data_IF_601254306629
#
_entry.id   IF_601254306629
#
_cell.length_a   1.000
_cell.length_b   1.000
_cell.length_c   1.000
_cell.angle_alpha   90.00
_cell.angle_beta   90.00
_cell.angle_gamma   90.00
#
_symmetry.space_group_name_H-M   'P 1'
#
loop_
_entity.id
_entity.type
_entity.pdbx_description
1 polymer ?
#
# COMPACT_ATOMS: atom_id res chain seq x y z
N UNK A 1 -10.59 30.47 -5.21
CA UNK A 1 -10.30 31.76 -5.88
C UNK A 1 -11.11 32.21 -7.15
N UNK A 2 -11.26 31.64 -8.04
CA UNK A 2 -12.17 31.96 -9.19
C UNK A 2 -13.52 32.54 -8.82
N UNK A 3 -13.88 32.60 -7.85
CA UNK A 3 -15.69 33.01 -7.43
C UNK A 3 -15.53 34.57 -6.66
N UNK A 4 -14.48 35.00 -6.30
CA UNK A 4 -14.17 36.03 -5.58
C UNK A 4 -13.59 37.17 -6.73
N UNK A 5 -13.26 36.92 -7.54
CA UNK A 5 -12.26 37.31 -8.63
C UNK A 5 -13.55 37.94 -9.07
N UNK A 6 -14.77 37.27 -10.05
CA UNK A 6 -15.69 37.28 -10.49
C UNK A 6 -16.78 38.58 -9.91
N UNK A 7 -16.68 37.98 -8.16
CA UNK A 7 -17.58 38.90 -8.11
C UNK A 7 -17.48 40.27 -7.89
N UNK A 8 -15.85 40.04 -7.79
CA UNK A 8 -15.47 41.67 -7.64
C UNK A 8 -15.20 42.24 -9.38
N UNK A 9 -14.98 42.00 -10.32
CA UNK A 9 -15.35 42.20 -11.90
C UNK A 9 -16.84 42.92 -11.84
N UNK A 10 -17.75 41.94 -11.34
CA UNK A 10 -19.14 42.00 -11.67
C UNK A 10 -19.53 43.79 -11.20
N UNK A 11 -19.08 43.48 -9.50
CA UNK A 11 -19.54 44.80 -8.85
C UNK A 11 -18.77 45.81 -9.11
N UNK A 12 -17.07 46.07 -10.41
CA UNK A 12 -17.13 47.13 -10.21
C UNK A 12 -17.71 47.70 -11.95
N UNK A 13 -18.49 46.42 -12.41
CA UNK A 13 -18.81 46.60 -13.48
C UNK A 13 -20.25 47.54 -13.75
N UNK A 14 -20.90 46.91 -12.14
CA UNK A 14 -22.41 47.05 -11.67
C UNK A 14 -22.15 49.17 -11.38
N UNK A 15 -20.74 49.71 -10.95
CA UNK A 15 -20.66 51.17 -10.44
C UNK A 15 -20.74 51.48 -11.69
N UNK A 16 -20.61 51.71 -13.25
CA UNK A 16 -20.25 52.39 -14.22
C UNK A 16 -21.31 52.48 -15.61
N UNK A 17 -23.06 51.28 -14.87
CA UNK A 17 -23.49 51.31 -15.78
C UNK A 17 -25.40 52.09 -15.77
N UNK A 18 -25.45 53.44 -14.84
CA UNK A 18 -26.48 54.07 -15.52
C UNK A 18 -26.44 55.51 -15.81
N UNK A 19 -26.58 55.53 -17.08
CA UNK A 19 -26.68 56.77 -17.79
C UNK A 19 -27.98 56.14 -19.05
N UNK A 20 -29.11 56.95 -18.74
CA UNK A 20 -30.02 56.55 -19.51
C UNK A 20 -31.42 55.49 -19.08
N UNK A 21 -32.63 56.36 -18.76
CA UNK A 21 -33.67 55.74 -19.69
C UNK A 21 -35.05 55.39 -18.57
N UNK A 22 -35.87 56.17 -18.19
CA UNK A 22 -37.33 55.86 -17.73
C UNK A 22 -37.79 55.11 -17.08
N UNK A 23 -38.20 55.58 -15.65
CA UNK A 23 -39.34 55.37 -14.77
C UNK A 23 -40.65 54.95 -14.79
N UNK A 24 -41.47 54.50 -15.13
CA UNK A 24 -42.83 54.54 -15.18
C UNK A 24 -42.98 53.47 -14.19
N UNK A 25 -44.05 54.19 -13.09
CA UNK A 25 -43.99 52.90 -11.67
C UNK A 25 -46.02 53.38 -11.12
N UNK A 26 -46.78 52.51 -11.52
CA UNK A 26 -47.72 52.50 -10.77
C UNK A 26 -48.57 51.29 -10.80
N UNK A 27 -48.58 50.67 -9.84
CA UNK A 27 -49.42 49.61 -9.33
C UNK A 27 -49.25 49.00 -7.85
N UNK A 28 -50.62 49.51 -7.23
CA UNK A 28 -51.00 48.64 -5.94
C UNK A 28 -52.09 48.82 -5.73
N UNK A 29 -53.04 47.82 -5.91
CA UNK A 29 -54.32 48.03 -4.89
C UNK A 29 -55.77 47.68 -5.74
N UNK A 30 -56.06 46.25 -5.57
CA UNK A 30 -57.40 45.90 -5.32
C UNK A 30 -57.96 46.74 -4.30
N UNK A 31 -59.29 47.30 -4.07
CA UNK A 31 -60.52 47.45 -4.64
C UNK A 31 -61.58 47.43 -3.99
N UNK A 32 -62.71 48.67 -3.91
CA UNK A 32 -64.13 48.03 -3.23
C UNK A 32 -64.28 49.51 -3.58
N UNK A 33 -65.19 49.89 -4.46
CA UNK A 33 -66.33 50.75 -4.52
C UNK A 33 -67.11 51.57 -3.73
N UNK A 34 -68.34 52.29 -4.18
CA UNK A 34 -68.45 53.04 -5.39
C UNK A 34 -68.87 54.81 -4.41
N UNK A 35 -69.42 55.84 -5.75
CA UNK A 35 -70.24 56.96 -6.14
C UNK A 35 -69.81 58.30 -6.33
N UNK A 36 -70.43 59.12 -6.82
CA UNK A 36 -70.81 59.94 -6.94
C UNK A 36 -69.92 61.38 -7.36
N UNK A 37 -70.33 61.60 -8.47
CA UNK A 37 -70.16 63.50 -9.19
C UNK A 37 -69.67 64.64 -8.32
N UNK A 38 -69.80 65.40 -9.67
CA UNK A 38 -69.38 66.59 -9.54
C UNK A 38 -68.30 67.28 -8.82
N UNK A 39 -67.79 68.74 -8.88
CA UNK A 39 -68.29 69.55 -10.32
C UNK A 39 -66.73 71.01 -9.86
N UNK A 40 -66.61 71.69 -11.08
CA UNK A 40 -66.23 73.61 -10.72
C UNK A 40 -65.30 73.78 -9.63
N UNK A 41 -64.83 74.59 -10.70
CA UNK A 41 -64.24 76.16 -9.46
C UNK A 41 -62.81 76.66 -9.82
N UNK A 42 -62.78 78.31 -10.62
CA UNK A 42 -61.73 78.63 -11.12
C UNK A 42 -61.27 79.38 -9.89
N UNK A 43 -60.12 79.69 -9.48
CA UNK A 43 -59.51 81.05 -8.77
C UNK A 43 -57.81 81.14 -8.42
N UNK A 44 -57.96 81.92 -9.18
CA UNK A 44 -56.43 83.70 -8.98
C UNK A 44 -55.83 83.65 -7.67
N UNK A 45 -54.44 84.17 -8.36
CA UNK A 45 -53.90 85.20 -7.19
C UNK A 45 -52.22 84.66 -6.68
N UNK A 46 -51.25 85.51 -7.17
CA UNK A 46 -50.49 86.56 -6.94
C UNK A 46 -49.30 86.31 -6.01
N UNK A 47 -48.05 86.63 -6.61
CA UNK A 47 -47.16 87.35 -5.34
C UNK A 47 -45.52 86.44 -5.66
N UNK A 48 -44.81 86.89 -6.31
CA UNK A 48 -43.54 88.12 -5.97
C UNK A 48 -42.48 87.41 -5.14
N UNK A 49 -41.20 87.39 -5.88
CA UNK A 49 -40.29 87.45 -4.43
C UNK A 49 -38.80 87.11 -4.99
N UNK A 50 -37.95 88.17 -5.12
CA UNK A 50 -36.67 88.01 -5.47
C UNK A 50 -35.41 86.87 -4.72
N UNK A 51 -34.57 87.15 -5.50
CA UNK A 51 -32.79 85.94 -5.26
C UNK A 51 -32.51 87.08 -4.55
N UNK A 52 -30.72 86.60 -3.47
CA UNK A 52 -29.88 85.73 -3.94
C UNK A 52 -28.54 85.10 -3.13
N UNK A 53 -28.37 84.04 -3.45
CA UNK A 53 -27.00 84.05 -2.72
C UNK A 53 -26.04 82.44 -2.69
N UNK A 54 -24.81 82.62 -3.35
CA UNK A 54 -24.30 81.83 -3.21
C UNK A 54 -23.19 81.21 -2.02
N UNK A 55 -23.20 80.22 -1.82
CA UNK A 55 -22.67 79.92 -0.44
C UNK A 55 -22.00 78.47 -0.74
N UNK A 56 -20.30 78.29 -0.08
CA UNK A 56 -19.62 77.79 0.70
C UNK A 56 -19.58 75.87 0.37
N UNK A 57 -20.35 75.28 -0.62
CA UNK A 57 -20.76 74.14 -0.87
C UNK A 57 -19.11 73.57 -1.92
N UNK A 58 -19.03 74.40 -2.72
CA UNK A 58 -18.41 73.93 -3.70
C UNK A 58 -16.94 73.79 -3.34
N UNK A 59 -15.96 74.33 -2.52
CA UNK A 59 -14.82 74.69 -1.91
C UNK A 59 -14.80 73.32 -1.02
N UNK A 60 -15.73 72.98 0.20
CA UNK A 60 -15.91 71.74 0.67
C UNK A 60 -15.62 70.61 -0.66
N UNK A 61 -16.71 70.60 -1.31
CA UNK A 61 -16.68 69.18 -2.35
C UNK A 61 -15.65 69.12 -3.34
N UNK A 62 -14.61 70.72 -3.85
CA UNK A 62 -13.26 69.79 -3.80
C UNK A 62 -12.20 69.76 -3.45
N UNK A 63 -12.36 69.92 -1.93
CA UNK A 63 -11.06 69.62 -1.36
C UNK A 63 -11.61 67.47 -1.01
N UNK A 64 -12.57 67.70 -0.59
CA UNK A 64 -13.01 65.93 0.14
C UNK A 64 -13.15 65.29 -1.52
N UNK A 65 -13.05 65.63 -2.93
CA UNK A 65 -12.78 65.24 -3.80
C UNK A 65 -11.15 64.94 -4.76
N UNK A 66 -10.35 65.39 -3.89
CA UNK A 66 -8.95 65.71 -3.82
C UNK A 66 -8.24 64.83 -2.69
N UNK A 67 -9.13 64.96 -1.48
CA UNK A 67 -8.67 64.13 -0.09
C UNK A 67 -9.10 62.45 -0.51
N UNK A 68 -10.50 62.56 -0.92
CA UNK A 68 -10.66 61.23 -1.20
C UNK A 68 -10.08 60.32 -2.30
N UNK A 69 -9.67 61.46 -3.45
CA UNK A 69 -9.34 61.08 -4.57
C UNK A 69 -7.60 60.32 -3.96
N UNK A 70 -6.79 61.02 -3.15
CA UNK A 70 -5.73 60.77 -2.67
C UNK A 70 -5.45 59.38 -1.52
N UNK A 71 -6.77 59.59 -0.87
CA UNK A 71 -6.90 58.56 0.48
C UNK A 71 -6.80 57.14 -0.46
N UNK A 72 -7.80 57.27 -1.42
CA UNK A 72 -8.11 56.32 -2.00
C UNK A 72 -6.84 55.34 -2.75
N UNK A 73 -6.14 56.38 -3.52
CA UNK A 73 -4.92 55.94 -3.81
C UNK A 73 -3.80 55.14 -3.14
N UNK A 74 -3.86 55.82 -2.13
CA UNK A 74 -2.88 55.58 -1.14
C UNK A 74 -3.52 54.25 -0.05
N UNK A 75 -4.73 53.90 -0.32
CA UNK A 75 -5.10 52.76 0.12
C UNK A 75 -5.17 51.63 -1.18
N UNK A 76 -5.15 52.53 -2.28
CA UNK A 76 -5.09 50.84 -3.27
C UNK A 76 -3.62 50.54 -3.34
N UNK A 77 -2.45 51.71 -3.67
CA UNK A 77 -1.10 51.33 -3.28
C UNK A 77 -0.90 50.58 -1.87
N UNK A 78 -1.99 50.95 -1.17
CA UNK A 78 -1.70 50.21 0.13
C UNK A 78 -1.81 48.84 0.13
N UNK A 79 -3.17 48.89 -0.77
CA UNK A 79 -3.84 47.20 -0.77
C UNK A 79 -3.21 46.36 -1.69
N UNK A 80 -2.66 47.01 -2.91
CA UNK A 80 -1.71 46.38 -3.74
C UNK A 80 -0.13 45.99 -3.19
N UNK A 81 0.41 46.94 -2.03
CA UNK A 81 1.88 46.76 -1.97
C UNK A 81 1.33 45.51 -0.23
N UNK A 82 -0.02 45.72 0.29
CA UNK A 82 -0.27 44.36 0.84
C UNK A 82 -0.54 43.78 0.45
N UNK A 83 -1.14 43.09 -0.85
CA UNK A 83 -1.32 41.98 -1.96
C UNK A 83 -0.28 41.70 -2.45
N UNK A 84 0.88 42.47 -2.41
CA UNK A 84 2.47 42.10 -3.39
C UNK A 84 3.09 41.79 -1.71
N UNK A 85 2.99 41.98 -0.64
CA UNK A 85 3.58 41.69 0.28
C UNK A 85 3.10 40.42 0.97
N UNK A 86 1.99 39.99 0.58
CA UNK A 86 1.56 38.55 0.69
C UNK A 86 1.41 37.83 -0.62
N UNK A 87 2.08 37.96 -1.28
CA UNK A 87 3.06 37.72 -2.32
C UNK A 87 4.31 37.43 -2.20
N UNK A 88 4.97 37.75 -0.88
CA UNK A 88 6.39 37.36 -0.59
C UNK A 88 6.59 35.93 -0.90
N UNK A 89 6.99 35.44 -2.26
CA UNK A 89 7.80 34.09 -2.44
C UNK A 89 7.68 33.12 -0.97
N UNK A 90 7.08 32.79 -0.44
CA UNK A 90 7.36 31.67 0.74
C UNK A 90 8.53 30.92 0.01
N UNK A 91 9.56 30.19 1.06
CA UNK A 91 10.32 29.66 0.50
C UNK A 91 9.60 28.27 0.46
N UNK A 92 10.44 27.39 -0.42
CA UNK A 92 9.61 26.43 -1.42
C UNK A 92 10.80 25.29 -1.11
N UNK A 93 10.70 23.85 -0.73
CA UNK A 93 11.59 22.78 -1.26
C UNK A 93 11.46 22.44 -2.49
N UNK A 94 12.78 22.32 -3.00
CA UNK A 94 12.93 21.70 -4.44
C UNK A 94 13.24 20.93 -4.45
N UNK A 95 13.41 19.59 -5.46
CA UNK A 95 14.43 18.55 -4.75
C UNK A 95 14.51 17.22 -5.89
N UNK A 96 15.02 16.31 -5.67
CA UNK A 96 14.37 14.69 -6.61
C UNK A 96 13.24 14.06 -5.88
N UNK A 97 11.89 14.19 -6.21
CA UNK A 97 10.64 14.00 -6.12
C UNK A 97 10.64 12.63 -5.79
N UNK A 98 11.68 11.88 -6.54
CA UNK A 98 11.30 10.38 -6.65
C UNK A 98 12.50 9.78 -7.41
N UNK A 99 12.87 8.35 -6.69
CA UNK A 99 13.85 7.92 -7.25
C UNK A 99 13.32 5.96 -6.77
N UNK A 100 13.97 5.20 -7.67
CA UNK A 100 13.88 3.82 -7.70
C UNK A 100 14.92 2.80 -7.72
N UNK A 101 14.70 1.95 -7.30
CA UNK A 101 15.46 1.14 -6.58
C UNK A 101 16.32 0.64 -7.99
N UNK A 102 17.92 0.51 -8.31
CA UNK A 102 18.38 -0.30 -9.59
C UNK A 102 18.70 -1.98 -8.83
N UNK A 103 17.51 -2.29 -8.99
CA UNK A 103 17.92 -4.01 -9.15
C UNK A 103 16.96 -4.65 -9.71
N UNK A 104 17.38 -5.62 -10.30
CA UNK A 104 16.91 -6.78 -11.21
C UNK A 104 16.93 -8.53 -10.41
N UNK A 105 16.15 -8.21 -9.11
CA UNK A 105 16.30 -9.54 -8.40
C UNK A 105 14.69 -9.79 -7.57
N UNK A 106 14.90 -11.15 -7.62
CA UNK A 106 13.31 -11.91 -7.43
C UNK A 106 13.35 -12.85 -6.07
N UNK A 107 14.34 -12.77 -5.14
CA UNK A 107 14.56 -13.52 -4.21
C UNK A 107 15.25 -12.50 -3.08
N UNK A 108 14.49 -12.01 -2.06
CA UNK A 108 14.81 -11.66 -0.31
C UNK A 108 14.75 -12.45 0.57
N UNK A 109 15.16 -12.31 1.62
CA UNK A 109 15.14 -13.21 2.68
C UNK A 109 15.11 -11.91 3.75
N UNK A 110 14.55 -12.04 5.20
CA UNK A 110 15.16 -11.08 5.76
C UNK A 110 16.80 -11.47 6.71
N UNK A 111 17.26 -12.87 6.19
CA UNK A 111 18.83 -13.48 6.46
C UNK A 111 19.61 -12.54 5.53
N UNK A 112 19.26 -12.73 4.23
CA UNK A 112 19.83 -11.92 3.33
C UNK A 112 19.17 -11.39 2.22
N UNK A 113 18.95 -9.92 2.37
CA UNK A 113 17.93 -8.99 1.64
C UNK A 113 18.51 -8.87 0.47
N UNK A 114 17.58 -8.72 -0.59
CA UNK A 114 17.84 -8.35 -1.77
C UNK A 114 18.15 -6.56 -1.31
N UNK A 115 19.43 -6.14 -1.76
CA UNK A 115 19.80 -4.65 -1.23
C UNK A 115 19.81 -4.75 -2.87
N UNK A 116 19.73 -3.10 -3.24
CA UNK A 116 19.65 -2.48 -4.53
C UNK A 116 20.29 -1.57 -4.51
N UNK A 117 20.83 -0.86 -5.58
CA UNK A 117 21.53 0.26 -5.70
C UNK A 117 20.54 1.77 -5.93
N UNK A 118 20.36 2.69 -5.00
CA UNK A 118 19.78 3.53 -4.96
C UNK A 118 20.15 4.77 -5.01
N UNK A 119 19.45 5.99 -6.26
CA UNK A 119 20.05 7.53 -6.05
C UNK A 119 19.68 7.85 -4.49
N UNK A 120 20.60 8.85 -4.65
CA UNK A 120 20.13 9.39 -2.94
C UNK A 120 18.92 10.84 -3.30
N UNK A 121 18.25 10.61 -2.11
CA UNK A 121 17.51 12.05 -2.08
C UNK A 121 18.31 13.12 -1.77
N UNK A 122 17.40 13.99 -2.91
CA UNK A 122 18.06 15.20 -1.69
C UNK A 122 16.86 16.19 -1.84
N UNK A 123 16.69 17.66 -1.44
CA UNK A 123 16.04 18.62 -1.18
C UNK A 123 16.91 19.91 -0.73
N UNK A 124 16.42 21.12 -1.13
CA UNK A 124 16.87 22.47 -1.20
C UNK A 124 15.52 23.17 -1.09
N UNK A 125 16.24 24.36 -0.13
CA UNK A 125 15.23 25.11 0.05
C UNK A 125 15.15 26.70 -1.44
N UNK A 126 14.30 27.16 -1.46
CA UNK A 126 14.33 28.10 -2.93
C UNK A 126 13.40 29.24 -2.80
N UNK A 127 13.89 30.39 -2.24
CA UNK A 127 13.09 31.60 -2.27
C UNK A 127 13.71 32.70 -3.60
N UNK A 128 12.55 33.57 -3.85
CA UNK A 128 12.63 34.14 -5.56
C UNK A 128 13.76 33.09 -6.22
N UNK A 129 13.70 31.92 -6.48
CA UNK A 129 14.65 31.50 -7.47
C UNK A 129 15.94 31.64 -6.99
N UNK A 130 16.51 31.89 -5.88
CA UNK A 130 17.52 31.75 -5.31
C UNK A 130 17.60 30.48 -4.08
N UNK A 131 18.64 30.11 -3.84
CA UNK A 131 18.86 28.74 -3.23
C UNK A 131 19.08 29.17 -1.67
N UNK A 132 18.20 29.57 -1.08
CA UNK A 132 18.67 29.08 0.73
C UNK A 132 19.66 28.49 1.20
N UNK A 133 20.40 29.20 2.73
CA UNK A 133 21.26 28.67 3.35
C UNK A 133 20.45 27.71 4.53
N UNK A 134 20.91 26.59 4.33
CA UNK A 134 20.41 25.29 5.34
C UNK A 134 21.00 25.22 6.35
N UNK A 135 20.45 25.93 7.67
CA UNK A 135 21.07 25.63 9.35
C UNK A 135 20.83 24.11 9.21
N UNK A 136 19.82 23.34 9.01
CA UNK A 136 19.84 22.43 9.46
C UNK A 136 18.61 21.69 8.36
N UNK A 137 18.82 20.17 8.61
CA UNK A 137 17.92 19.39 8.00
C UNK A 137 17.78 18.17 8.66
N UNK A 138 16.84 17.50 8.25
CA UNK A 138 16.25 15.76 8.22
C UNK A 138 15.53 15.18 7.61
N UNK A 139 15.58 14.30 7.17
CA UNK A 139 14.53 12.87 6.45
C UNK A 139 13.63 12.54 7.74
N UNK A 140 12.30 12.11 7.43
CA UNK A 140 11.62 11.51 8.01
C UNK A 140 10.55 10.34 7.07
N UNK A 141 11.07 9.45 7.42
CA UNK A 141 9.96 8.19 6.83
C UNK A 141 8.96 7.52 7.21
N UNK A 142 7.94 8.61 6.43
CA UNK A 142 6.47 8.73 6.65
C UNK A 142 5.78 7.75 6.83
N UNK A 143 6.23 6.42 7.12
CA UNK A 143 5.39 4.68 7.65
C UNK A 143 5.36 4.56 8.92
N UNK A 144 6.67 4.81 9.28
CA UNK A 144 7.29 4.50 10.75
C UNK A 144 7.64 5.94 11.66
N UNK A 145 7.56 6.76 11.03
CA UNK A 145 8.50 7.89 11.26
C UNK A 145 9.79 8.40 11.79
N UNK A 146 10.35 7.09 11.31
CA UNK A 146 11.98 7.06 11.59
C UNK A 146 12.52 8.38 10.71
N UNK A 147 13.74 8.44 11.93
CA UNK A 147 14.16 10.31 11.08
C UNK A 147 15.81 9.62 10.85
N UNK A 148 16.28 10.39 9.81
CA UNK A 148 17.44 10.40 9.37
C UNK A 148 18.27 11.86 9.34
N UNK A 149 19.68 11.44 9.21
CA UNK A 149 20.35 12.87 9.76
C UNK A 149 20.31 13.65 8.22
N UNK A 150 20.14 14.71 7.94
CA UNK A 150 20.60 14.93 6.36
C UNK A 150 21.75 15.23 6.04
N UNK A 151 22.67 14.74 5.16
CA UNK A 151 24.51 15.32 5.01
C UNK A 151 24.31 16.68 3.99
N UNK A 152 24.46 17.71 4.60
CA UNK A 152 24.45 18.96 3.80
C UNK A 152 25.77 19.54 3.27
N UNK A 153 25.71 19.58 1.91
CA UNK A 153 26.36 19.54 1.07
C UNK A 153 26.66 21.39 0.70
N UNK A 154 27.17 21.82 1.30
CA UNK A 154 27.22 23.55 1.74
C UNK A 154 27.48 24.23 -0.17
N UNK A 155 28.49 23.17 -0.96
CA UNK A 155 28.91 23.94 -2.03
C UNK A 155 27.52 23.92 -3.07
N UNK A 156 26.46 23.04 -2.81
CA UNK A 156 25.45 23.01 -3.33
C UNK A 156 23.81 23.36 -2.89
N UNK A 157 24.25 23.61 -1.77
CA UNK A 157 23.10 24.48 -0.64
C UNK A 157 22.29 22.97 -0.25
N UNK A 158 22.16 21.82 -0.56
CA UNK A 158 21.44 20.79 -0.10
C UNK A 158 21.19 20.10 0.31
N UNK A 159 20.13 19.38 0.94
CA UNK A 159 20.25 18.43 2.11
C UNK A 159 20.30 17.26 1.66
N UNK A 160 21.19 15.86 1.67
CA UNK A 160 21.24 14.86 1.01
C UNK A 160 21.25 13.82 2.22
N UNK A 161 20.29 12.76 1.89
CA UNK A 161 19.83 11.37 2.33
C UNK A 161 20.54 10.30 1.37
N UNK A 162 21.44 9.82 1.74
CA UNK A 162 22.85 8.79 1.31
C UNK A 162 21.84 7.55 1.80
N UNK A 163 21.22 6.61 0.50
CA UNK A 163 20.76 4.94 0.95
C UNK A 163 21.74 3.76 0.98
N UNK A 164 23.06 4.28 0.65
CA UNK A 164 24.35 3.32 0.67
C UNK A 164 23.77 1.81 0.13
N UNK A 165 24.15 0.46 0.52
CA UNK A 165 23.73 -0.40 0.12
C UNK A 165 22.47 -1.11 1.06
N UNK A 166 20.83 -0.42 0.93
CA UNK A 166 20.31 -0.35 1.58
C UNK A 166 18.79 -2.01 1.20
N UNK A 167 18.28 -2.29 1.92
CA UNK A 167 17.55 -3.33 1.52
C UNK A 167 16.16 -3.22 0.78
N UNK A 168 15.49 -3.74 -0.03
CA UNK A 168 14.62 -2.94 -0.66
C UNK A 168 13.21 -2.46 -0.42
N UNK A 169 13.04 -3.20 1.00
CA UNK A 169 12.15 -2.95 2.04
C UNK A 169 12.29 -1.59 2.36
N UNK A 170 13.17 -0.88 2.42
CA UNK A 170 13.22 0.71 2.64
C UNK A 170 12.51 1.57 1.68
N UNK A 171 12.22 1.05 0.64
CA UNK A 171 11.14 1.78 -0.52
C UNK A 171 10.20 2.17 0.30
N UNK A 172 9.84 4.03 0.30
CA UNK A 172 8.79 4.05 1.13
C UNK A 172 8.73 5.81 0.84
N UNK A 173 7.93 6.43 1.27
CA UNK A 173 7.55 7.59 1.04
C UNK A 173 8.46 9.04 2.52
N UNK A 174 9.10 9.39 1.90
CA UNK A 174 9.95 10.13 2.97
C UNK A 174 9.22 11.88 2.91
N UNK A 175 9.64 12.60 4.23
CA UNK A 175 9.85 14.06 4.12
C UNK A 175 10.87 14.54 4.21
N UNK A 176 11.58 16.04 3.44
CA UNK A 176 12.47 16.33 3.67
C UNK A 176 11.97 17.67 4.87
N UNK A 177 12.87 17.71 5.83
CA UNK A 177 12.15 19.04 6.49
C UNK A 177 13.33 19.74 6.83
N UNK A 178 13.25 20.86 6.29
CA UNK A 178 14.83 21.66 6.06
C UNK A 178 14.54 23.29 7.19
N UNK A 179 16.04 23.57 7.81
CA UNK A 179 15.44 24.48 8.74
C UNK A 179 16.31 25.66 7.77
N UNK A 180 15.90 26.77 7.63
CA UNK A 180 16.90 28.47 7.15
C UNK A 180 17.53 29.21 8.10
N UNK A 181 18.44 29.36 8.30
CA UNK A 181 19.20 30.56 9.07
C UNK A 181 18.03 32.02 9.64
N UNK A 182 17.05 31.97 8.93
CA UNK A 182 15.95 32.44 9.16
C UNK A 182 15.07 32.16 9.80
N UNK A 183 15.40 30.91 10.20
CA UNK A 183 14.27 30.24 11.10
C UNK A 183 13.16 29.84 10.56
N UNK A 184 13.01 29.34 9.28
CA UNK A 184 12.02 28.76 8.14
C UNK A 184 11.88 27.50 8.35
N UNK A 185 10.94 26.78 8.53
CA UNK A 185 10.79 25.30 8.56
C UNK A 185 10.16 25.14 7.03
N UNK A 186 10.71 24.52 6.10
CA UNK A 186 9.77 24.05 4.70
C UNK A 186 10.58 22.65 4.81
N UNK A 187 9.05 21.88 4.26
CA UNK A 187 8.67 20.73 3.88
C UNK A 187 8.33 19.83 2.77
N UNK A 188 9.10 18.83 2.10
CA UNK A 188 8.53 18.64 0.56
C UNK A 188 9.00 16.73 1.04
N UNK A 189 7.80 16.63 0.68
CA UNK A 189 7.69 14.66 0.06
C UNK A 189 8.29 13.92 -0.90
N UNK A 190 9.48 13.16 -0.91
CA UNK A 190 9.96 12.51 -1.67
C UNK A 190 9.31 10.96 -1.41
N UNK A 191 9.57 10.22 -2.92
CA UNK A 191 9.49 9.05 -2.60
C UNK A 191 10.51 7.80 -3.36
N UNK A 192 10.84 7.22 -2.65
CA UNK A 192 11.61 5.67 -2.78
C UNK A 192 10.66 4.47 -3.51
N UNK A 193 10.64 4.25 -4.64
CA UNK A 193 10.34 3.58 -5.53
C UNK A 193 10.66 2.26 -5.44
N UNK A 194 10.12 1.07 -5.54
CA UNK A 194 10.59 -0.22 -5.69
C UNK A 194 9.64 -1.09 -6.66
N UNK A 195 9.67 -1.83 -7.45
CA UNK A 195 8.87 -2.51 -8.15
C UNK A 195 8.50 -3.50 -7.38
N UNK A 196 7.58 -4.74 -7.75
CA UNK A 196 6.84 -5.60 -7.19
C UNK A 196 8.17 -7.00 -6.80
N UNK A 197 9.03 -7.33 -5.54
CA UNK A 197 10.03 -8.18 -5.25
C UNK A 197 9.30 -9.49 -4.42
N UNK A 198 9.56 -10.41 -4.99
CA UNK A 198 9.41 -11.79 -3.89
C UNK A 198 10.72 -11.96 -2.62
N UNK A 199 10.07 -11.41 -1.27
CA UNK A 199 10.64 -11.43 -0.35
C UNK A 199 10.42 -13.00 0.58
N UNK A 200 11.32 -13.62 -0.54
CA UNK A 200 10.63 -15.31 0.41
C UNK A 200 11.83 -15.81 0.87
N UNK A 201 11.60 -16.37 2.29
CA UNK A 201 12.17 -17.12 3.17
C UNK A 201 13.06 -18.36 2.34
N UNK A 202 14.03 -18.88 3.21
CA UNK A 202 14.53 -19.83 2.63
C UNK A 202 13.79 -21.47 2.42
N UNK A 203 12.68 -21.08 3.27
CA UNK A 203 11.82 -22.04 3.60
C UNK A 203 10.76 -22.51 2.93
N UNK A 204 10.71 -21.04 1.62
CA UNK A 204 9.69 -21.60 0.56
C UNK A 204 10.57 -21.93 -0.38
N UNK A 205 11.77 -21.20 -0.48
CA UNK A 205 12.40 -21.38 -1.61
C UNK A 205 12.14 -20.88 -2.91
N UNK A 206 12.53 -20.52 -4.20
CA UNK A 206 11.69 -20.06 -5.58
C UNK A 206 13.17 -19.95 -6.26
N UNK A 207 12.57 -20.33 -7.12
CA UNK A 207 13.16 -20.85 -8.67
C UNK A 207 12.89 -19.99 -9.56
N UNK A 208 13.17 -19.48 -10.92
CA UNK A 208 12.94 -19.76 -12.27
C UNK A 208 13.00 -20.83 -13.28
N UNK A 209 11.63 -21.00 -13.71
CA UNK A 209 11.41 -22.12 -14.76
C UNK A 209 12.58 -22.00 -15.82
N UNK A 210 12.34 -22.77 -16.67
CA UNK A 210 13.84 -23.28 -17.97
C UNK A 210 13.12 -22.46 -19.00
N UNK A 211 13.35 -21.64 -19.86
CA UNK A 211 12.15 -21.22 -21.28
C UNK A 211 11.69 -19.80 -21.16
N UNK A 212 11.75 -19.35 -19.72
CA UNK A 212 12.08 -17.84 -19.50
C UNK A 212 10.89 -17.04 -19.83
N UNK A 213 10.90 -16.60 -18.57
CA UNK A 213 9.98 -14.82 -18.38
C UNK A 213 11.07 -14.34 -17.01
N UNK A 214 11.62 -13.25 -16.86
CA UNK A 214 12.00 -13.00 -15.92
C UNK A 214 11.79 -12.87 -14.07
N UNK A 215 10.21 -12.75 -14.77
CA UNK A 215 8.65 -12.06 -14.17
C UNK A 215 8.18 -12.87 -13.32
N UNK A 216 8.21 -14.44 -13.85
CA UNK A 216 7.89 -15.79 -13.79
C UNK A 216 8.49 -16.58 -12.48
N UNK A 217 8.07 -16.75 -11.40
CA UNK A 217 8.97 -17.40 -10.60
C UNK A 217 8.21 -18.52 -10.52
N UNK A 218 8.53 -19.74 -9.58
CA UNK A 218 7.96 -21.22 -8.83
C UNK A 218 8.61 -21.45 -7.44
N UNK A 219 7.60 -21.78 -6.15
CA UNK A 219 7.55 -22.41 -5.18
C UNK A 219 8.65 -23.35 -5.32
N UNK A 220 9.67 -23.20 -4.50
CA UNK A 220 10.43 -24.70 -4.76
C UNK A 220 9.34 -25.63 -3.44
N UNK A 221 8.48 -25.46 -2.83
CA UNK A 221 8.19 -26.59 -1.60
C UNK A 221 6.36 -26.41 -2.06
N UNK A 222 5.62 -27.42 -2.08
CA UNK A 222 4.20 -27.26 -2.60
C UNK A 222 3.78 -26.79 -0.62
N UNK A 223 2.31 -26.55 -0.86
CA UNK A 223 1.25 -26.13 0.22
C UNK A 223 1.07 -27.45 0.28
N UNK A 224 1.10 -28.14 1.20
CA UNK A 224 0.36 -28.99 1.93
C UNK A 224 -1.31 -28.81 2.44
N UNK A 225 -2.34 -29.15 2.62
CA UNK A 225 -3.85 -29.15 2.90
C UNK A 225 -4.58 -30.60 3.03
N UNK A 226 -5.41 -30.30 3.93
CA UNK A 226 -5.97 -31.79 4.11
C UNK A 226 -7.42 -31.68 3.56
N UNK A 227 -8.02 -32.60 3.04
CA UNK A 227 -9.59 -32.50 2.53
C UNK A 227 -10.34 -32.03 3.71
N UNK A 228 -11.14 -31.43 3.41
CA UNK A 228 -12.31 -30.86 4.63
C UNK A 228 -11.77 -29.23 5.47
N UNK A 229 -10.51 -29.32 5.32
CA UNK A 229 -9.92 -28.34 6.16
C UNK A 229 -9.82 -27.01 5.36
N UNK A 230 -9.36 -25.76 5.69
CA UNK A 230 -9.16 -24.55 4.80
C UNK A 230 -7.46 -24.60 4.58
N UNK A 231 -6.62 -24.54 3.12
CA UNK A 231 -5.79 -23.91 2.92
C UNK A 231 -5.44 -22.88 2.86
N UNK A 232 -4.06 -22.50 2.97
CA UNK A 232 -3.99 -20.73 3.34
C UNK A 232 -2.57 -20.62 2.39
N UNK A 233 -2.57 -20.08 1.58
CA UNK A 233 -1.61 -19.75 0.71
C UNK A 233 -1.24 -18.01 1.12
N UNK A 234 0.36 -17.77 1.00
CA UNK A 234 0.54 -16.49 1.22
C UNK A 234 1.30 -16.06 0.21
N UNK A 235 1.30 -14.74 -0.97
CA UNK A 235 2.42 -14.26 -1.65
C UNK A 235 3.31 -13.61 -1.03
N UNK A 236 4.35 -13.66 -0.86
CA UNK A 236 5.38 -13.32 -0.07
C UNK A 236 5.75 -11.50 -0.90
N UNK A 237 5.29 -10.61 -1.76
CA UNK A 237 5.42 -9.81 -2.43
C UNK A 237 5.67 -8.44 -1.87
N UNK A 238 6.97 -7.72 -1.82
CA UNK A 238 7.13 -6.26 -1.15
C UNK A 238 7.38 -5.46 -2.52
N UNK A 239 6.98 -3.92 -2.27
CA UNK A 239 7.32 -3.17 -3.42
C UNK A 239 6.83 -1.78 -2.31
N UNK A 240 6.97 -0.49 -3.19
CA UNK A 240 6.66 0.88 -2.94
C UNK A 240 6.17 1.18 -4.28
N UNK A 241 5.05 2.06 -4.59
CA UNK A 241 4.05 1.42 -4.18
C UNK A 241 3.50 0.17 -3.47
N UNK A 242 2.44 0.21 -2.47
CA UNK A 242 2.35 -1.52 -2.11
C UNK A 242 1.82 -2.02 -3.10
N UNK A 243 2.67 -3.22 -3.08
CA UNK A 243 2.04 -4.16 -4.61
C UNK A 243 0.04 -4.75 -4.30
N UNK A 244 -0.63 -4.54 -5.26
CA UNK A 244 -1.63 -5.68 -5.50
C UNK A 244 -1.48 -6.52 -5.98
N UNK A 245 -2.30 -7.72 -5.52
CA UNK A 245 -2.37 -9.17 -5.94
C UNK A 245 -3.59 -9.75 -6.46
N UNK A 246 -3.30 -10.63 -7.34
CA UNK A 246 -4.32 -11.26 -8.13
C UNK A 246 -4.31 -12.76 -7.97
N UNK A 247 -4.95 -13.57 -7.52
CA UNK A 247 -4.80 -15.14 -7.84
C UNK A 247 -5.55 -15.41 -8.68
N UNK A 248 -4.58 -16.71 -9.32
CA UNK A 248 -5.15 -17.66 -10.72
C UNK A 248 -5.16 -18.99 -10.23
N UNK A 249 -6.09 -19.74 -10.72
CA UNK A 249 -5.99 -21.48 -10.54
C UNK A 249 -6.28 -21.76 -11.99
N UNK A 250 -5.11 -22.11 -12.62
CA UNK A 250 -5.32 -23.41 -14.06
C UNK A 250 -5.52 -22.05 -14.96
N UNK A 251 -4.61 -21.15 -14.54
CA UNK A 251 -5.26 -19.62 -15.58
C UNK A 251 -6.31 -18.84 -15.80
N UNK A 252 -7.27 -19.25 -14.70
CA UNK A 252 -7.98 -18.52 -14.52
C UNK A 252 -7.94 -17.50 -13.18
N UNK A 253 -8.49 -16.13 -13.38
CA UNK A 253 -8.78 -15.66 -11.82
C UNK A 253 -9.89 -15.95 -10.85
N UNK A 254 -9.41 -15.62 -9.68
CA UNK A 254 -10.41 -16.07 -8.57
C UNK A 254 -10.62 -14.98 -8.18
N UNK A 255 -12.10 -14.72 -8.22
CA UNK A 255 -12.30 -14.01 -7.36
C UNK A 255 -13.00 -14.32 -5.84
N UNK A 256 -12.97 -13.21 -4.85
CA UNK A 256 -13.50 -13.40 -3.89
C UNK A 256 -14.84 -14.23 -3.93
N UNK A 257 -14.79 -15.21 -3.20
CA UNK A 257 -16.42 -16.12 -2.58
C UNK A 257 -16.40 -16.81 -1.46
N UNK A 258 -17.60 -17.82 -1.08
CA UNK A 258 -17.81 -18.52 -0.37
C UNK A 258 -16.39 -19.46 0.05
N UNK A 259 -15.83 -19.87 -1.14
CA UNK A 259 -15.14 -20.86 -1.15
C UNK A 259 -13.59 -19.96 -0.96
N UNK A 260 -13.09 -18.98 -1.67
CA UNK A 260 -11.75 -17.97 -1.98
C UNK A 260 -12.07 -17.04 -0.95
N UNK A 261 -11.07 -16.99 -0.06
CA UNK A 261 -11.47 -16.10 0.77
C UNK A 261 -9.38 -14.71 0.86
N UNK A 262 -10.12 -13.59 0.51
CA UNK A 262 -8.84 -12.95 0.44
C UNK A 262 -8.70 -12.11 1.64
N UNK A 263 -7.11 -12.07 2.03
CA UNK A 263 -6.80 -10.87 3.11
C UNK A 263 -5.12 -10.03 2.97
N UNK A 264 -5.09 -9.01 3.27
CA UNK A 264 -3.82 -8.36 3.05
C UNK A 264 -3.77 -7.42 1.56
N UNK A 265 -4.50 -6.85 1.34
CA UNK A 265 -5.07 -6.62 0.11
C UNK A 265 -4.86 -7.86 -1.69
N UNK A 266 -5.42 -8.87 -0.82
CA UNK A 266 -4.76 -10.01 -1.73
C UNK A 266 -3.46 -10.93 -1.89
N UNK A 267 -2.76 -10.46 -0.53
CA UNK A 267 -1.16 -11.55 -0.53
C UNK A 267 -1.76 -12.75 -0.03
N UNK A 268 -2.95 -12.80 0.59
CA UNK A 268 -2.57 -13.96 1.38
C UNK A 268 -4.42 -14.54 1.05
N UNK A 269 -4.45 -15.54 0.06
CA UNK A 269 -5.17 -16.64 -0.43
C UNK A 269 -6.01 -17.82 0.61
N UNK A 270 -6.86 -17.62 0.79
CA UNK A 270 -7.62 -18.79 1.85
C UNK A 270 -8.79 -19.61 1.34
N UNK A 271 -7.99 -20.98 1.13
CA UNK A 271 -9.27 -22.17 0.34
C UNK A 271 -10.24 -22.81 1.51
N UNK A 272 -11.26 -22.56 1.31
CA UNK A 272 -12.31 -23.22 2.10
C UNK A 272 -12.59 -24.40 2.00
N UNK A 273 -13.08 -25.32 2.84
CA UNK A 273 -13.16 -26.44 2.98
C UNK A 273 -12.56 -27.71 1.62
N UNK A 274 -11.20 -27.78 1.68
CA UNK A 274 -10.42 -27.95 0.64
C UNK A 274 -11.01 -29.55 -0.11
N UNK A 275 -11.21 -29.48 -1.58
CA UNK A 275 -11.66 -30.80 -2.10
C UNK A 275 -10.58 -31.15 -3.14
N UNK A 276 -10.89 -32.56 -3.88
CA UNK A 276 -9.54 -32.99 -4.38
C UNK A 276 -9.78 -31.76 -5.55
N UNK A 277 -10.71 -31.15 -6.32
CA UNK A 277 -10.87 -30.46 -7.36
C UNK A 277 -9.51 -29.34 -6.94
N UNK A 278 -9.36 -28.93 -6.13
CA UNK A 278 -8.56 -27.58 -5.71
C UNK A 278 -7.35 -27.34 -5.60
N UNK A 279 -6.74 -29.01 -5.89
CA UNK A 279 -5.51 -29.34 -6.10
C UNK A 279 -5.10 -28.86 -7.26
N UNK A 280 -3.72 -28.68 -7.38
CA UNK A 280 -2.96 -28.39 -8.46
C UNK A 280 -2.26 -26.35 -8.55
N UNK A 281 -2.05 -25.70 -9.41
CA UNK A 281 -0.86 -24.80 -9.25
C UNK A 281 -2.36 -23.43 -9.27
N UNK A 282 -1.39 -22.56 -7.91
CA UNK A 282 -2.12 -20.87 -7.94
C UNK A 282 -1.02 -20.55 -8.34
N UNK A 283 -1.28 -18.95 -9.20
CA UNK A 283 -0.47 -18.34 -9.27
C UNK A 283 -1.25 -17.08 -8.49
N UNK A 284 0.07 -16.48 -7.95
CA UNK A 284 -0.13 -14.91 -7.36
C UNK A 284 0.33 -14.04 -8.54
N UNK A 285 -0.36 -13.56 -9.20
CA UNK A 285 0.18 -11.96 -10.03
C UNK A 285 -0.04 -10.57 -8.88
N UNK A 286 1.52 -10.09 -8.49
CA UNK A 286 1.49 -8.99 -8.38
C UNK A 286 1.94 -7.98 -9.00
N UNK A 287 1.09 -6.90 -8.56
CA UNK A 287 1.26 -5.65 -9.44
C UNK A 287 1.93 -4.17 -8.63
N UNK A 288 2.60 -3.05 -9.24
CA UNK A 288 2.53 -1.91 -8.70
C UNK A 288 2.83 -1.19 -9.80
N UNK A 289 2.34 0.47 -9.80
CA UNK A 289 2.24 1.18 -10.85
C UNK A 289 2.92 2.37 -10.02
N UNK A 290 4.25 3.17 -10.98
CA UNK A 290 4.84 4.43 -10.57
C UNK A 290 5.36 5.34 -11.86
N UNK A 291 6.01 5.94 -11.85
CA UNK A 291 6.28 6.79 -12.51
C UNK A 291 8.30 6.72 -11.71
N UNK A 292 9.38 6.31 -12.77
CA UNK A 292 10.64 6.18 -12.63
C UNK A 292 10.88 7.67 -12.35
N UNK A 293 10.16 8.94 -13.23
CA UNK A 293 11.50 9.93 -13.06
C UNK A 293 9.76 11.09 -12.64
N UNK A 294 10.00 12.01 -11.73
CA UNK A 294 8.92 12.74 -11.84
C UNK A 294 8.05 13.56 -12.57
N UNK A 295 6.92 13.53 -12.57
CA UNK A 295 5.88 13.86 -13.87
C UNK A 295 6.02 12.84 -15.00
N UNK A 296 7.23 12.26 -14.95
CA UNK A 296 7.34 11.00 -15.63
C UNK A 296 5.61 10.05 -16.46
N UNK A 297 5.60 9.52 -17.48
CA UNK A 297 4.65 8.37 -17.87
C UNK A 297 4.77 7.23 -16.66
N UNK A 298 4.08 6.94 -16.45
CA UNK A 298 3.64 5.80 -14.99
C UNK A 298 3.99 4.51 -15.88
N UNK A 299 4.79 3.70 -15.20
CA UNK A 299 4.93 2.19 -15.61
C UNK A 299 4.59 1.67 -14.87
N UNK A 300 3.75 0.36 -15.49
CA UNK A 300 2.90 -0.85 -14.44
C UNK A 300 4.57 -2.14 -14.76
N UNK A 301 4.85 -2.56 -13.11
CA UNK A 301 5.45 -3.77 -12.85
C UNK A 301 4.37 -4.81 -12.39
N UNK A 302 4.97 -6.02 -13.22
CA UNK A 302 3.98 -7.41 -12.51
C UNK A 302 5.32 -8.40 -12.05
N UNK A 303 5.09 -9.02 -11.08
CA UNK A 303 5.33 -10.63 -11.03
C UNK A 303 4.51 -11.46 -10.56
N UNK A 304 4.92 -12.67 -10.87
CA UNK A 304 4.06 -14.17 -10.60
C UNK A 304 5.09 -14.79 -9.85
N UNK A 305 4.25 -15.65 -8.67
CA UNK A 305 4.90 -16.79 -8.36
C UNK A 305 3.96 -17.74 -8.75
N UNK A 306 4.34 -18.87 -8.50
CA UNK A 306 3.56 -20.10 -8.88
C UNK A 306 3.83 -21.13 -7.17
N UNK A 307 2.44 -22.09 -7.03
CA UNK A 307 2.47 -22.35 -5.73
C UNK A 307 1.70 -23.87 -6.24
N UNK A 308 2.28 -24.92 -5.83
CA UNK A 308 1.73 -26.27 -5.88
C UNK A 308 0.70 -26.52 -4.68
N UNK A 309 -0.48 -26.58 -4.70
CA UNK A 309 -1.14 -27.30 -3.67
C UNK A 309 -1.17 -28.79 -3.76
N UNK A 310 -0.81 -29.47 -2.67
CA UNK A 310 -1.03 -31.10 -2.64
C UNK A 310 -1.88 -31.79 -1.47
N UNK A 311 -2.00 -32.71 -1.78
CA UNK A 311 -2.57 -33.09 -0.72
C UNK A 311 -1.90 -33.98 0.61
N UNK A 312 -2.05 -33.22 1.90
CA UNK A 312 -1.55 -33.32 2.65
C UNK A 312 -1.49 -35.62 3.11
N UNK A 313 -0.49 -35.93 2.53
CA UNK A 313 -0.42 -37.39 3.08
C UNK A 313 -0.32 -37.62 4.37
N UNK A 314 -1.48 -38.47 4.86
CA UNK A 314 -1.89 -38.03 6.63
C UNK A 314 -1.62 -40.24 6.63
N UNK A 315 -0.47 -40.77 6.45
CA UNK A 315 0.02 -41.65 6.50
C UNK A 315 1.05 -42.39 7.58
N UNK A 316 1.34 -41.05 7.90
CA UNK A 316 2.40 -40.97 8.90
C UNK A 316 2.05 -41.63 10.22
N UNK A 317 0.76 -41.28 10.74
CA UNK A 317 0.13 -42.54 11.39
C UNK A 317 0.36 -43.89 11.34
N UNK A 318 0.18 -44.35 10.14
CA UNK A 318 -0.25 -45.66 9.63
C UNK A 318 1.26 -46.59 10.18
N UNK A 319 2.56 -45.84 9.38
CA UNK A 319 3.51 -46.58 9.88
C UNK A 319 4.06 -47.29 10.85
N UNK A 320 3.49 -46.55 12.09
CA UNK A 320 4.04 -46.66 12.81
C UNK A 320 3.39 -48.24 13.79
N UNK A 321 1.68 -48.31 13.13
CA UNK A 321 0.65 -49.39 13.39
C UNK A 321 1.37 -50.81 12.61
N UNK A 322 1.94 -50.30 11.09
CA UNK A 322 2.72 -51.10 10.10
C UNK A 322 3.64 -51.83 10.40
N UNK A 323 4.32 -51.19 11.37
CA UNK A 323 5.78 -51.54 11.98
C UNK A 323 5.40 -52.79 13.43
N UNK A 324 4.33 -52.25 14.28
CA UNK A 324 3.74 -52.76 15.33
C UNK A 324 3.30 -53.78 14.72
N UNK A 325 3.02 -54.19 13.82
CA UNK A 325 2.21 -55.44 13.24
C UNK A 325 3.01 -56.06 12.37
N UNK A 326 4.41 -55.62 11.85
CA UNK A 326 5.35 -56.68 11.16
C UNK A 326 5.91 -56.84 12.49
N UNK A 327 6.10 -56.57 13.43
CA UNK A 327 6.94 -56.98 15.12
C UNK A 327 6.08 -58.18 15.80
N UNK A 328 5.27 -58.39 15.65
CA UNK A 328 3.80 -59.46 15.94
C UNK A 328 3.94 -60.24 15.25
N UNK A 329 4.20 -60.15 13.93
CA UNK A 329 4.22 -61.23 12.78
C UNK A 329 5.01 -62.19 12.88
N UNK A 330 6.17 -61.38 12.79
CA UNK A 330 7.95 -61.70 13.70
C UNK A 330 8.05 -62.94 14.81
N UNK A 331 7.48 -62.03 16.17
CA UNK A 331 7.32 -62.68 17.01
C UNK A 331 6.50 -64.17 17.02
N UNK A 332 4.81 -63.84 16.67
CA UNK A 332 4.57 -64.99 15.93
C UNK A 332 5.10 -66.25 15.28
N UNK A 333 5.76 -65.63 13.98
CA UNK A 333 6.83 -66.40 13.62
C UNK A 333 7.63 -67.33 14.55
N UNK A 334 8.58 -66.38 15.52
CA UNK A 334 9.37 -67.01 16.32
C UNK A 334 8.91 -68.04 16.91
N UNK A 335 7.35 -68.00 17.63
CA UNK A 335 6.74 -68.65 19.11
C UNK A 335 6.43 -69.67 17.96
N UNK A 336 6.33 -69.79 16.70
CA UNK A 336 5.91 -70.70 16.18
C UNK A 336 6.68 -71.93 15.80
N UNK A 337 8.39 -71.31 15.07
CA UNK A 337 9.30 -72.07 15.38
C UNK A 337 10.09 -72.70 16.39
N UNK A 338 9.29 -71.94 17.43
CA UNK A 338 10.16 -72.57 19.10
C UNK A 338 9.41 -73.68 19.17
N UNK A 339 8.34 -73.07 18.94
CA UNK A 339 6.89 -74.90 19.26
C UNK A 339 7.43 -75.97 18.32
N UNK A 340 7.53 -75.74 16.74
CA UNK A 340 8.00 -77.04 15.96
C UNK A 340 9.23 -77.33 16.28
N UNK A 341 10.27 -76.76 16.63
CA UNK A 341 11.68 -77.05 17.37
C UNK A 341 11.41 -78.09 18.41
N UNK A 342 10.81 -77.43 19.71
CA UNK A 342 10.79 -78.26 20.80
C UNK A 342 9.62 -79.41 20.47
N UNK A 343 8.69 -79.27 19.87
CA UNK A 343 8.70 -81.06 19.46
C UNK A 343 9.37 -81.53 18.46
N UNK A 344 10.24 -80.97 17.52
CA UNK A 344 11.19 -82.16 16.95
C UNK A 344 12.10 -82.55 17.89
N UNK A 345 12.69 -81.71 18.75
CA UNK A 345 13.64 -82.60 19.95
C UNK A 345 12.79 -83.30 21.14
N UNK A 346 12.20 -82.95 21.32
CA UNK A 346 11.52 -84.16 21.64
C UNK A 346 11.08 -85.30 21.28
N UNK A 347 10.59 -85.24 20.02
CA UNK A 347 10.84 -86.65 19.18
C UNK A 347 11.97 -86.86 18.68
N UNK A 348 13.42 -86.34 18.78
CA UNK A 348 14.35 -86.87 18.83
C UNK A 348 14.69 -87.83 20.12
N UNK A 349 14.89 -86.93 21.18
CA UNK A 349 14.92 -87.78 23.19
C UNK A 349 13.84 -88.53 22.81
N UNK A 350 12.99 -88.99 22.59
CA UNK A 350 12.28 -89.88 22.56
C UNK A 350 12.64 -91.22 21.97
N UNK A 351 12.81 -90.82 20.78
CA UNK A 351 13.71 -91.87 19.98
C UNK A 351 14.92 -92.14 20.58
N UNK A 352 16.10 -91.87 21.00
CA UNK A 352 17.20 -91.64 21.81
C UNK A 352 16.84 -92.62 22.47
N UNK A 353 16.13 -92.47 23.84
CA UNK A 353 15.51 -93.15 24.96
C UNK A 353 15.17 -94.51 24.64
N UNK A 354 14.35 -94.57 23.73
CA UNK A 354 13.64 -96.02 23.19
C UNK A 354 14.51 -96.86 22.34
N UNK A 355 16.16 -96.39 21.67
CA UNK A 355 16.98 -97.33 21.42
C UNK A 355 17.73 -97.59 22.33
N UNK A 356 18.21 -97.01 23.32
CA UNK A 356 18.78 -97.18 24.16
C UNK A 356 18.47 -98.06 25.42
N UNK A 357 16.88 -98.25 25.30
CA UNK A 357 16.51 -99.10 26.67
C UNK A 357 16.18 -100.70 25.45
N UNK A 358 16.17 -100.56 24.33
CA UNK A 358 16.14 -101.71 23.25
C UNK A 358 17.55 -102.31 23.49
N UNK A 359 18.50 -101.58 23.34
CA UNK A 359 20.03 -102.25 23.42
C UNK A 359 20.34 -102.79 25.19
N UNK A 360 19.52 -102.63 25.79
CA UNK A 360 19.90 -102.93 26.97
C UNK A 360 18.76 -104.24 27.46
N UNK A 361 17.54 -104.49 27.07
CA UNK A 361 16.70 -105.76 26.85
C UNK A 361 17.29 -106.42 26.16
N UNK A 362 18.54 -106.17 25.08
CA UNK A 362 18.77 -106.85 24.25
C UNK A 362 19.87 -107.68 24.85
N UNK A 363 20.91 -107.02 25.76
CA UNK A 363 22.22 -107.22 26.79
C UNK A 363 21.66 -108.15 27.33
N UNK A 364 20.54 -108.11 28.22
CA UNK A 364 20.02 -108.59 29.61
C UNK A 364 19.56 -110.22 28.87
N UNK A 365 18.89 -110.28 27.49
CA UNK A 365 18.42 -111.45 26.71
C UNK A 365 19.83 -111.97 26.55
N UNK A 366 20.96 -112.10 26.27
CA UNK A 366 22.41 -111.85 26.05
C UNK A 366 22.88 -112.91 27.15
N UNK A 367 22.86 -112.24 28.46
CA UNK A 367 23.75 -112.76 29.80
C UNK A 367 23.00 -114.20 29.76
N UNK A 368 21.51 -113.88 30.18
CA UNK A 368 20.41 -115.08 30.19
C UNK A 368 20.68 -116.35 29.42
N UNK A 369 21.41 -116.68 28.04
CA UNK A 369 21.19 -117.67 27.26
C UNK A 369 22.40 -118.30 27.36
N UNK A 370 23.60 -117.17 28.31
CA UNK A 370 24.82 -117.96 28.94
C UNK A 370 25.21 -118.42 30.07
N UNK A 371 24.08 -118.84 30.56
CA UNK A 371 24.13 -119.44 32.02
C UNK A 371 23.08 -120.76 31.56
#
# INVERSE_FOLDING_TARGET
MNFLILCLIVAVLALNAEAWGYGGYGGYGMGYRPWGMGGYGMGYGMGMGMYPGMGIDQFAYAVIRKLMGTTMRLYLIGTLIALYNVCADQPVAIGNLAVSFQGKGYKSSPENPLKGQMNDLWCQAQENREHVEIESAKFVRIGDRKVFDAHIDEDQKRAVLIFGNVPVTEAAKYRCEIITHGGHEIFGNMFAYAHPVIHANESLGVYKPDGNEDNQLVAKKPVYANLGQNAMIECPVVGYPHPSTVWYKDEMPIDPSQKYGMRHKGKQLTIRNVQESDFGVYRCKAYNTFAKVVDGPEADYEVSLDFTLKLAGNYGWIYPLIVILIILLLLFIIIYACKAYGKWKSDEYDVAKREKKFGVEEEEKRMVEQI
#
